data_IF_723566394150
#
_entry.id   IF_723566394150
#
_cell.length_a   1.000
_cell.length_b   1.000
_cell.length_c   1.000
_cell.angle_alpha   90.00
_cell.angle_beta   90.00
_cell.angle_gamma   90.00
#
_symmetry.space_group_name_H-M   'P 1'
#
loop_
_entity.id
_entity.type
_entity.pdbx_description
1 polymer ?
#
# COMPACT_ATOMS: atom_id res chain seq x y z
N UNK A 1 -1.07 -13.33 7.28
CA UNK A 1 -0.47 -12.49 6.78
C UNK A 1 -1.84 -11.83 6.28
N UNK A 2 -2.05 -10.25 6.38
CA UNK A 2 -3.08 -9.76 5.07
C UNK A 2 -2.33 -8.59 4.34
N UNK A 3 -2.70 -8.84 3.23
CA UNK A 3 -2.20 -7.58 2.18
C UNK A 3 -3.89 -6.68 1.68
N UNK A 4 -3.70 -6.04 2.09
CA UNK A 4 -4.48 -4.98 2.04
C UNK A 4 -4.15 -4.18 0.52
N UNK A 5 -4.72 -3.81 -0.44
CA UNK A 5 -4.47 -3.18 -1.13
C UNK A 5 -5.36 -1.93 -1.71
N UNK A 6 -5.38 -0.88 -1.76
CA UNK A 6 -5.46 0.32 -2.02
C UNK A 6 -5.35 0.97 -3.26
N UNK A 7 -6.36 1.55 -4.13
CA UNK A 7 -6.12 2.01 -5.30
C UNK A 7 -5.46 3.62 -5.51
N UNK A 8 -4.44 4.40 -5.99
CA UNK A 8 -3.87 5.06 -5.50
C UNK A 8 -4.50 6.08 -6.90
N UNK A 9 -5.28 5.55 -7.64
CA UNK A 9 -6.42 6.98 -8.19
C UNK A 9 -8.00 7.26 -7.42
N UNK A 10 -8.02 6.73 -5.73
CA UNK A 10 -8.77 7.03 -5.13
C UNK A 10 -8.38 7.39 -4.25
N UNK A 11 -9.84 8.98 -3.74
CA UNK A 11 -9.54 9.99 -2.95
C UNK A 11 -10.09 10.00 -1.73
N UNK A 12 -11.12 8.93 -1.75
CA UNK A 12 -11.66 8.47 -0.42
C UNK A 12 -11.39 7.60 0.09
N UNK A 13 -10.56 7.74 0.90
CA UNK A 13 -9.85 6.50 2.01
C UNK A 13 -10.36 6.12 3.47
N UNK A 14 -11.70 7.43 3.43
CA UNK A 14 -12.00 6.59 4.64
C UNK A 14 -12.72 5.22 4.98
N UNK A 15 -13.33 4.72 4.25
CA UNK A 15 -13.61 3.54 4.76
C UNK A 15 -12.36 2.28 4.74
N UNK A 16 -11.14 2.50 3.95
CA UNK A 16 -9.86 1.84 3.86
C UNK A 16 -9.35 2.27 5.35
N UNK A 17 -9.50 3.57 5.42
CA UNK A 17 -8.60 3.53 7.65
C UNK A 17 -9.59 2.93 8.39
N UNK A 18 -11.21 2.77 8.20
CA UNK A 18 -11.79 2.31 9.04
C UNK A 18 -11.65 0.61 9.47
N UNK A 19 -11.44 0.10 8.06
CA UNK A 19 -11.09 -0.78 8.07
C UNK A 19 -9.90 -1.47 8.78
N UNK A 20 -8.68 -0.61 8.14
CA UNK A 20 -6.96 -0.85 9.02
C UNK A 20 -7.01 -0.41 10.58
N UNK A 21 -7.54 0.61 10.98
CA UNK A 21 -7.59 1.02 12.28
C UNK A 21 -8.09 0.25 13.06
N UNK A 22 -9.88 -0.15 12.66
CA UNK A 22 -10.46 -0.82 13.37
C UNK A 22 -10.65 -2.15 13.62
N UNK A 23 -10.28 -2.69 12.26
CA UNK A 23 -10.34 -4.20 12.06
C UNK A 23 -9.26 -4.68 12.36
N UNK A 24 -8.04 -4.33 11.22
CA UNK A 24 -6.38 -4.88 11.09
C UNK A 24 -5.68 -4.75 12.25
N UNK A 25 -5.30 -3.27 12.33
CA UNK A 25 -4.47 -2.96 13.87
C UNK A 25 -4.86 -3.87 15.08
N UNK A 26 -5.54 -3.88 15.57
CA UNK A 26 -6.47 -4.90 16.79
C UNK A 26 -6.33 -6.14 16.60
N UNK A 27 -6.12 -6.99 15.56
CA UNK A 27 -6.29 -8.30 15.23
C UNK A 27 -5.17 -8.85 14.99
N UNK A 28 -4.89 -8.01 14.73
CA UNK A 28 -3.35 -8.35 13.54
C UNK A 28 -1.82 -8.02 13.81
N UNK A 29 -0.69 -8.66 13.94
CA UNK A 29 0.72 -7.92 14.29
C UNK A 29 0.92 -7.24 13.26
N UNK A 30 1.30 -5.74 13.61
CA UNK A 30 1.72 -4.83 13.10
C UNK A 30 2.65 -5.52 11.22
N UNK A 31 3.61 -6.60 11.88
CA UNK A 31 4.24 -7.12 10.58
C UNK A 31 3.78 -7.84 10.09
N UNK A 32 2.69 -8.20 10.00
CA UNK A 32 1.86 -9.01 9.18
C UNK A 32 0.62 -8.44 8.11
N UNK A 33 0.48 -6.96 8.64
CA UNK A 33 -0.23 -6.04 8.06
C UNK A 33 0.81 -5.49 6.89
N UNK A 34 0.30 -5.65 5.15
CA UNK A 34 1.23 -5.08 4.07
C UNK A 34 0.03 -4.44 3.35
N UNK A 35 0.33 -3.23 3.31
CA UNK A 35 -0.64 -2.26 2.70
C UNK A 35 0.09 -1.92 1.19
N UNK A 36 -0.52 -2.21 -0.13
CA UNK A 36 0.25 -1.96 -1.39
C UNK A 36 -0.78 -0.97 -2.07
N UNK A 37 -0.27 -0.05 -2.80
CA UNK A 37 -0.93 0.75 -3.80
C UNK A 37 -0.99 0.50 -5.48
N UNK A 38 -2.13 -0.48 -5.57
CA UNK A 38 -2.38 -0.23 -6.97
C UNK A 38 -2.90 1.00 -7.82
N UNK A 39 -3.41 0.59 -9.23
CA UNK A 39 -3.67 1.92 -9.86
C UNK A 39 -2.36 3.31 -10.14
N UNK A 40 -1.28 2.81 -10.07
CA UNK A 40 -0.33 3.51 -10.29
C UNK A 40 0.03 4.73 -11.34
N UNK A 41 -0.65 4.22 -12.21
CA UNK A 41 -1.35 4.87 -13.92
C UNK A 41 -2.48 5.39 -13.75
N UNK A 42 -3.47 4.95 -13.03
CA UNK A 42 -4.70 5.95 -12.82
C UNK A 42 -4.22 7.00 -11.96
N UNK A 43 -3.58 6.91 -11.10
CA UNK A 43 -3.27 8.35 -10.00
C UNK A 43 -3.04 9.23 -10.43
N UNK A 44 -3.28 10.69 -10.32
CA UNK A 44 -3.41 11.81 -10.30
C UNK A 44 -4.16 12.25 -11.59
N UNK A 45 -5.74 11.00 -11.80
CA UNK A 45 -6.49 10.91 -13.02
C UNK A 45 -5.46 10.45 -14.47
N UNK A 46 -4.70 10.13 -14.35
CA UNK A 46 -3.42 9.50 -15.44
C UNK A 46 -2.55 10.52 -15.87
N UNK A 47 -2.75 11.67 -15.47
CA UNK A 47 -1.94 12.46 -15.73
C UNK A 47 -0.64 11.99 -15.36
N UNK A 48 0.78 12.49 -15.89
CA UNK A 48 2.26 12.48 -15.35
C UNK A 48 2.03 10.97 -15.37
N UNK A 49 1.58 10.11 -16.01
CA UNK A 49 1.41 8.75 -16.53
C UNK A 49 2.80 8.63 -18.28
N UNK A 50 3.11 8.44 -18.39
CA UNK A 50 4.00 8.18 -19.49
C UNK A 50 3.77 6.57 -20.39
N UNK A 51 2.52 6.62 -21.44
CA UNK A 51 2.53 5.59 -21.95
C UNK A 51 3.26 4.92 -22.81
N UNK A 52 4.03 5.61 -23.24
CA UNK A 52 5.41 5.00 -24.56
C UNK A 52 5.86 4.20 -23.65
N UNK A 53 6.52 3.89 -22.42
CA UNK A 53 7.43 3.71 -21.74
C UNK A 53 6.84 3.00 -20.75
N UNK A 54 5.54 2.99 -20.54
CA UNK A 54 4.49 2.98 -19.26
C UNK A 54 5.11 2.86 -18.05
N UNK A 55 5.25 4.16 -18.00
CA UNK A 55 5.84 4.49 -16.49
C UNK A 55 5.32 6.04 -15.63
N UNK A 56 5.58 6.29 -14.34
CA UNK A 56 5.19 7.46 -14.02
C UNK A 56 6.04 8.66 -14.56
N UNK A 57 6.18 9.87 -14.52
CA UNK A 57 7.37 11.04 -14.32
C UNK A 57 7.92 11.35 -12.84
N UNK A 58 8.62 11.96 -12.80
CA UNK A 58 8.69 13.11 -11.16
C UNK A 58 7.69 13.13 -10.34
N UNK A 59 6.73 14.27 -11.06
CA UNK A 59 5.68 14.61 -10.12
C UNK A 59 4.98 13.22 -9.79
N UNK A 60 4.29 12.57 -10.74
CA UNK A 60 3.51 10.76 -10.50
C UNK A 60 4.36 10.22 -9.06
N UNK A 61 5.13 10.19 -9.36
CA UNK A 61 6.62 9.41 -8.58
C UNK A 61 6.32 9.95 -7.14
N UNK A 62 6.58 11.42 -7.19
CA UNK A 62 6.28 12.44 -5.70
C UNK A 62 4.76 11.91 -5.20
N UNK A 63 3.99 12.14 -5.70
CA UNK A 63 2.61 11.48 -5.75
C UNK A 63 2.48 10.73 -4.86
N UNK A 64 2.78 9.61 -5.67
CA UNK A 64 2.39 8.15 -4.97
C UNK A 64 3.64 7.96 -3.62
N UNK A 65 4.50 8.67 -3.70
CA UNK A 65 5.12 8.46 -2.71
C UNK A 65 4.58 8.91 -1.18
N UNK A 66 4.28 10.36 -1.32
CA UNK A 66 3.44 11.03 -0.37
C UNK A 66 2.07 10.11 0.05
N UNK A 67 1.68 9.54 -1.05
CA UNK A 67 0.51 9.11 0.20
C UNK A 67 0.24 7.45 0.08
N UNK A 68 1.77 6.92 0.00
CA UNK A 68 2.36 6.14 0.54
C UNK A 68 2.78 6.16 2.22
N UNK A 69 3.54 7.68 2.14
CA UNK A 69 4.08 8.00 3.70
C UNK A 69 2.33 8.79 4.10
N UNK A 70 1.42 9.32 3.84
CA UNK A 70 0.06 9.66 4.62
C UNK A 70 -0.56 8.67 4.35
N UNK A 71 -0.68 7.33 4.33
CA UNK A 71 -1.33 6.01 4.49
C UNK A 71 -0.41 5.54 6.16
N UNK A 72 0.80 5.68 6.25
CA UNK A 72 1.71 4.83 7.31
C UNK A 72 1.66 5.93 8.16
N UNK A 73 1.35 6.97 8.13
CA UNK A 73 0.89 8.38 8.91
C UNK A 73 0.07 8.16 10.00
N UNK A 74 -1.39 8.00 8.75
CA UNK A 74 -2.49 8.21 9.20
C UNK A 74 -3.19 6.99 10.18
N UNK A 75 -2.09 6.01 9.84
CA UNK A 75 -2.67 4.48 10.45
C UNK A 75 -1.59 4.79 11.95
N UNK A 76 -1.07 5.31 12.26
CA UNK A 76 0.17 5.78 13.53
C UNK A 76 -0.34 6.90 13.75
N UNK A 77 -1.28 7.96 13.56
CA UNK A 77 -2.15 8.65 14.05
C UNK A 77 -3.39 8.56 14.95
N UNK A 78 -3.85 7.35 14.11
CA UNK A 78 -5.35 6.87 14.83
C UNK A 78 -4.77 5.67 15.83
N UNK A 79 -3.78 4.90 15.45
CA UNK A 79 -3.73 3.46 15.96
C UNK A 79 -2.46 3.34 17.05
N UNK A 80 -1.79 4.42 16.74
CA UNK A 80 -0.55 4.60 17.72
C UNK A 80 0.77 3.34 17.25
N UNK A 81 0.60 2.50 15.73
CA UNK A 81 1.47 1.83 15.21
C UNK A 81 1.91 2.07 14.15
N UNK A 82 3.09 1.63 14.05
CA UNK A 82 3.10 1.85 12.92
C UNK A 82 3.55 0.78 12.06
N UNK A 83 3.02 1.03 10.58
CA UNK A 83 2.63 0.10 9.70
C UNK A 83 4.22 0.15 8.85
N UNK A 84 4.34 -1.10 7.75
CA UNK A 84 5.30 -0.70 6.88
C UNK A 84 4.82 0.20 5.72
N UNK A 85 5.59 1.15 5.25
CA UNK A 85 5.53 2.06 4.73
C UNK A 85 4.99 1.29 3.12
N UNK A 86 4.31 1.56 2.80
CA UNK A 86 3.43 1.24 1.56
C UNK A 86 4.49 0.87 0.58
N UNK A 87 4.25 -0.38 -1.07
CA UNK A 87 4.53 0.30 -2.17
C UNK A 87 3.96 0.20 -3.20
N UNK A 88 3.99 1.10 -4.07
CA UNK A 88 3.06 1.28 -5.71
C UNK A 88 3.66 0.81 -6.71
N UNK A 89 2.35 0.44 -7.00
CA UNK A 89 2.88 -0.76 -8.55
C UNK A 89 1.60 -0.22 -9.89
N UNK A 90 1.62 -0.47 -10.84
CA UNK A 90 0.21 -0.39 -11.99
C UNK A 90 0.00 -2.12 -12.04
N UNK A 91 -0.43 -2.57 -11.92
CA UNK A 91 -1.15 -4.14 -12.36
C UNK A 91 -1.41 -4.32 -14.05
N UNK A 92 -1.88 -2.85 -14.57
CA UNK A 92 -2.37 -3.07 -15.73
C UNK A 92 -1.38 -3.10 -16.94
N UNK A 93 -0.41 -2.03 -16.78
CA UNK A 93 1.13 -2.01 -17.73
C UNK A 93 2.48 -3.16 -16.59
N UNK A 94 2.20 -3.55 -15.52
CA UNK A 94 3.18 -4.13 -15.00
C UNK A 94 4.28 -3.50 -14.57
N UNK A 95 4.08 -1.81 -14.39
CA UNK A 95 5.03 -1.39 -13.49
C UNK A 95 5.37 -1.44 -12.17
N UNK A 96 6.08 -1.35 -11.62
CA UNK A 96 6.99 -1.90 -10.35
C UNK A 96 6.18 -3.19 -9.27
N UNK A 97 5.76 -3.98 -10.88
CA UNK A 97 4.98 -5.18 -10.03
C UNK A 97 5.68 -5.97 -9.01
N UNK A 98 7.13 -5.84 -9.72
CA UNK A 98 8.29 -6.76 -9.11
C UNK A 98 8.61 -6.26 -7.89
N UNK A 99 9.01 -5.03 -7.18
CA UNK A 99 9.07 -4.28 -6.12
C UNK A 99 7.96 -4.74 -5.23
N UNK A 100 6.66 -4.88 -5.77
CA UNK A 100 5.40 -5.63 -5.13
C UNK A 100 5.69 -6.51 -4.48
N UNK A 101 6.10 -7.45 -5.51
CA UNK A 101 6.35 -9.25 -5.07
C UNK A 101 7.42 -9.16 -4.33
N UNK A 102 8.30 -8.99 -4.35
CA UNK A 102 9.57 -8.78 -3.43
C UNK A 102 9.12 -8.14 -2.17
N UNK A 103 8.69 -7.24 -1.69
CA UNK A 103 7.62 -6.80 -0.94
C UNK A 103 7.02 -7.51 0.16
N UNK A 104 6.37 -8.05 -1.11
CA UNK A 104 5.77 -9.40 -0.39
C UNK A 104 6.22 -10.42 0.56
N UNK A 105 7.24 -10.90 -0.08
CA UNK A 105 7.73 -12.29 -0.03
C UNK A 105 9.05 -11.68 0.78
N UNK A 106 9.53 -10.78 1.72
CA UNK A 106 10.78 -10.08 2.58
C UNK A 106 9.61 -9.69 3.61
N UNK A 107 8.23 -9.88 3.66
CA UNK A 107 7.57 -10.18 4.98
C UNK A 107 6.89 -10.71 4.80
N UNK A 108 6.63 -12.06 3.83
CA UNK A 108 6.34 -13.42 4.39
C UNK A 108 6.32 -13.96 5.76
N UNK A 109 5.62 -14.04 6.48
CA UNK A 109 5.79 -14.91 7.59
C UNK A 109 6.75 -16.25 7.68
N UNK A 110 7.50 -16.69 8.56
CA UNK A 110 8.48 -17.57 8.67
C UNK A 110 7.52 -18.95 9.10
N UNK A 111 6.90 -18.55 10.02
CA UNK A 111 5.81 -19.68 10.79
C UNK A 111 4.36 -18.86 10.64
N UNK A 112 3.71 -20.03 10.66
CA UNK A 112 2.21 -20.14 10.91
C UNK A 112 1.94 -19.28 12.32
N UNK A 113 0.79 -18.61 11.95
CA UNK A 113 -0.18 -17.81 13.21
C UNK A 113 -0.02 -18.31 14.18
N UNK A 114 0.68 -18.49 15.73
CA UNK A 114 0.31 -18.90 16.65
C UNK A 114 -1.16 -18.50 16.82
N UNK A 115 -1.78 -20.29 17.19
CA UNK A 115 -3.11 -19.96 17.77
C UNK A 115 -3.03 -19.79 19.65
N UNK A 116 -3.63 -18.55 19.82
CA UNK A 116 -3.76 -17.85 21.37
C UNK A 116 -4.85 -19.23 21.85
N UNK A 117 -4.34 -20.11 22.67
CA UNK A 117 -4.55 -20.83 23.35
C UNK A 117 -5.28 -20.70 25.01
#
# INVERSE_FOLDING_TARGET
>A
MVIVIVEGSNRDMGTTYTLLNEVLVPNIQKNRILVIINQADMAMKGRHWNPSIQSPDSQLLTFLEEQAVSIQKRVREATGINIIKPVYYSAEYGWNVQTAFDFIIDHMPSQRRPLLH
#
